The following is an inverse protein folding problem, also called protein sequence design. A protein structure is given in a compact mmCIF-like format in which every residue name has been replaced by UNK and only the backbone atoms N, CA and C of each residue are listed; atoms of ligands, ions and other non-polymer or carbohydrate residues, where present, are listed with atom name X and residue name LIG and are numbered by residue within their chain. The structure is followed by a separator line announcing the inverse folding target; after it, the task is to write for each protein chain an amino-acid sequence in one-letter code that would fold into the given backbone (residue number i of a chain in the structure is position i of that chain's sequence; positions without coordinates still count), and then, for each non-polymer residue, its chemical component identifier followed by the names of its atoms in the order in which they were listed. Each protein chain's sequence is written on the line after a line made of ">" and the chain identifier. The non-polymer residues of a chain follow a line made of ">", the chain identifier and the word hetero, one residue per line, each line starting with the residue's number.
data_IF_351563981691
#
_entry.id   IF_351563981691
#
_cell.length_a   1.000
_cell.length_b   1.000
_cell.length_c   1.000
_cell.angle_alpha   90.00
_cell.angle_beta   90.00
_cell.angle_gamma   90.00
#
_symmetry.space_group_name_H-M   'P 1'
#
loop_
_entity.id
_entity.type
_entity.pdbx_description
1 polymer ?
#
# COMPACT_ATOMS: atom_id res chain seq x y z
N UNK A 1 9.21 -6.41 17.95
CA UNK A 1 9.87 -5.55 19.21
C UNK A 1 11.80 -5.76 19.10
N UNK A 2 12.84 -5.07 19.36
CA UNK A 2 14.10 -5.62 19.18
C UNK A 2 14.43 -6.68 20.38
N UNK A 3 15.38 -7.11 19.76
CA UNK A 3 15.98 -8.37 21.08
C UNK A 3 16.09 -7.48 22.50
N UNK A 4 15.84 -6.53 22.10
CA UNK A 4 16.48 -5.61 24.01
C UNK A 4 14.65 -5.12 24.70
N UNK A 5 14.19 -5.43 23.55
CA UNK A 5 12.60 -5.34 23.96
C UNK A 5 12.12 -4.42 23.66
N UNK A 6 12.72 -2.76 22.90
CA UNK A 6 12.20 -2.01 22.70
C UNK A 6 11.00 -1.78 21.18
N UNK A 7 10.47 -0.89 21.60
CA UNK A 7 9.13 -0.81 20.44
C UNK A 7 9.90 0.06 19.59
N UNK A 8 9.35 -0.47 18.38
CA UNK A 8 9.55 0.11 16.86
C UNK A 8 8.60 0.47 16.24
N UNK A 9 8.25 1.64 14.79
CA UNK A 9 7.34 1.64 14.38
C UNK A 9 8.11 1.63 12.67
N UNK A 10 7.75 0.78 11.85
CA UNK A 10 8.33 0.65 10.60
C UNK A 10 7.44 1.57 9.91
N UNK A 11 7.50 2.24 8.84
CA UNK A 11 6.33 3.55 8.04
C UNK A 11 7.32 3.60 6.91
N UNK A 12 6.42 3.99 5.57
CA UNK A 12 6.95 4.09 4.16
C UNK A 12 6.11 5.14 4.12
N UNK A 13 6.47 6.36 4.06
CA UNK A 13 6.25 7.92 3.68
C UNK A 13 6.65 9.40 5.04
N UNK A 14 7.49 8.75 5.63
CA UNK A 14 8.46 9.62 6.59
C UNK A 14 9.29 10.23 6.08
N UNK A 15 8.93 11.74 6.26
CA UNK A 15 9.64 13.05 5.59
C UNK A 15 11.01 12.91 6.23
N UNK A 16 12.06 13.03 5.66
CA UNK A 16 13.19 13.20 5.79
C UNK A 16 13.92 14.74 6.29
N UNK A 17 15.00 14.97 6.82
CA UNK A 17 15.96 15.76 6.96
C UNK A 17 16.11 17.02 5.69
N UNK A 18 16.02 16.05 4.62
CA UNK A 18 16.03 17.07 2.96
C UNK A 18 14.60 16.96 2.69
N UNK A 19 13.41 16.57 3.01
CA UNK A 19 11.90 16.75 2.35
C UNK A 19 11.66 15.52 1.48
N UNK A 20 12.00 14.74 1.92
CA UNK A 20 12.00 13.14 0.78
C UNK A 20 11.46 12.41 1.59
N UNK A 21 10.49 11.82 0.99
CA UNK A 21 9.94 10.68 1.84
C UNK A 21 10.79 9.34 1.56
N UNK A 22 10.65 8.69 2.52
CA UNK A 22 11.58 7.35 2.70
C UNK A 22 10.77 6.31 3.59
N UNK A 23 11.30 5.25 3.92
CA UNK A 23 11.04 4.09 4.35
C UNK A 23 11.76 4.21 5.62
N UNK A 24 11.06 4.50 6.97
CA UNK A 24 11.82 4.37 8.20
C UNK A 24 11.29 3.65 9.17
N UNK A 25 12.78 3.24 10.57
CA UNK A 25 12.08 2.52 11.47
C UNK A 25 12.32 3.87 12.47
N UNK A 26 11.60 3.87 13.23
CA UNK A 26 11.52 5.18 14.59
C UNK A 26 11.48 4.74 15.75
N UNK A 27 11.72 4.96 16.55
CA UNK A 27 11.79 4.55 17.92
C UNK A 27 9.99 4.62 18.12
N UNK A 28 9.34 3.91 18.94
CA UNK A 28 8.06 4.09 19.56
C UNK A 28 7.80 5.62 20.47
N UNK A 29 8.41 5.47 21.31
CA UNK A 29 8.76 7.09 22.02
C UNK A 29 8.68 8.00 21.49
N UNK A 30 9.95 8.25 20.22
CA UNK A 30 10.54 9.48 19.70
C UNK A 30 8.98 9.51 18.56
N UNK A 31 8.42 8.38 17.83
CA UNK A 31 7.12 8.42 17.12
C UNK A 31 5.83 8.72 17.26
N UNK A 32 5.70 8.66 18.57
CA UNK A 32 4.15 8.49 19.86
C UNK A 32 4.98 10.40 20.38
N UNK A 33 5.61 10.70 20.35
CA UNK A 33 5.80 12.29 20.96
C UNK A 33 5.21 13.07 19.31
N UNK A 34 6.22 12.86 18.70
CA UNK A 34 5.54 13.37 17.93
C UNK A 34 4.16 13.66 17.45
N UNK A 35 3.38 12.33 17.14
CA UNK A 35 2.04 12.24 16.84
C UNK A 35 1.59 13.36 17.89
N UNK A 36 1.42 12.93 19.24
CA UNK A 36 1.24 13.45 20.67
C UNK A 36 1.57 14.93 20.21
N UNK A 37 2.69 15.42 19.78
CA UNK A 37 2.69 17.23 20.16
C UNK A 37 3.39 18.02 18.92
N UNK A 38 3.94 17.07 17.74
CA UNK A 38 4.32 17.91 16.34
C UNK A 38 3.49 17.99 15.61
N UNK A 39 3.05 16.77 14.84
CA UNK A 39 2.02 16.89 13.86
C UNK A 39 0.73 17.60 14.09
N UNK A 40 0.51 18.58 13.02
CA UNK A 40 -0.52 19.39 13.14
C UNK A 40 -2.06 18.52 12.26
N UNK A 41 -1.71 17.37 11.05
CA UNK A 41 -2.72 17.03 10.32
C UNK A 41 -3.60 16.32 11.18
N UNK A 42 -4.14 16.73 12.65
CA UNK A 42 -5.26 15.94 13.20
C UNK A 42 -4.98 14.43 12.97
N UNK A 43 -4.32 13.42 13.02
CA UNK A 43 -4.21 12.36 12.99
C UNK A 43 -4.97 11.22 13.98
N UNK A 44 -5.25 10.37 13.09
CA UNK A 44 -6.07 9.13 13.57
C UNK A 44 -5.52 7.90 13.44
N UNK A 45 -5.85 6.86 14.83
CA UNK A 45 -4.53 6.07 14.60
C UNK A 45 -5.57 4.86 15.21
N UNK A 46 -5.39 3.43 14.35
CA UNK A 46 -6.40 2.44 14.83
C UNK A 46 -5.12 1.66 15.01
N UNK A 47 -4.89 0.64 16.41
CA UNK A 47 -4.04 -0.02 16.51
C UNK A 47 -4.97 -1.65 16.46
N UNK A 48 -4.34 -2.82 15.09
CA UNK A 48 -5.23 -3.47 14.65
C UNK A 48 -3.81 -4.75 14.95
N UNK A 49 -4.25 -6.12 16.36
CA UNK A 49 -3.41 -6.47 16.82
C UNK A 49 -3.37 -7.40 15.97
N UNK A 50 -2.62 -7.97 15.82
CA UNK A 50 -2.38 -9.74 14.80
C UNK A 50 -3.07 -10.99 15.42
N UNK A 51 -4.45 -11.69 15.01
CA UNK A 51 -5.18 -12.75 16.05
C UNK A 51 -3.69 -13.57 15.94
N UNK A 52 -3.96 -14.18 17.18
CA UNK A 52 -2.36 -15.28 18.03
C UNK A 52 -2.22 -15.99 16.81
N UNK A 53 -3.27 -16.65 16.43
CA UNK A 53 -2.68 -18.04 15.50
C UNK A 53 -2.19 -17.38 14.03
N UNK A 54 -2.38 -16.43 13.78
CA UNK A 54 -1.21 -15.45 12.54
C UNK A 54 -0.07 -15.24 13.35
N UNK A 55 -0.21 -14.30 14.45
CA UNK A 55 1.22 -14.16 15.25
C UNK A 55 1.81 -15.10 14.96
N UNK A 56 1.72 -16.29 15.81
CA UNK A 56 2.09 -17.83 15.72
C UNK A 56 3.09 -18.14 15.05
N UNK A 57 2.38 -17.95 13.58
CA UNK A 57 3.21 -17.70 12.54
C UNK A 57 4.49 -16.83 12.01
N UNK A 58 3.78 -15.57 12.31
CA UNK A 58 4.80 -14.13 12.09
C UNK A 58 6.51 -15.11 12.37
N UNK A 59 7.08 -14.85 11.27
CA UNK A 59 8.81 -14.77 10.88
C UNK A 59 9.39 -13.54 11.60
N UNK A 60 9.30 -13.53 13.25
CA UNK A 60 10.48 -12.12 13.54
C UNK A 60 11.23 -11.71 13.32
N UNK A 61 11.73 -12.72 12.92
CA UNK A 61 13.62 -12.42 12.14
C UNK A 61 14.03 -12.05 10.53
N UNK A 62 12.90 -12.81 9.65
CA UNK A 62 12.84 -12.38 8.54
C UNK A 62 11.84 -11.20 8.20
N UNK A 63 11.07 -10.44 9.22
CA UNK A 63 10.17 -9.25 9.59
C UNK A 63 11.29 -8.19 9.52
N UNK A 64 12.33 -8.41 10.50
CA UNK A 64 13.32 -7.45 10.90
C UNK A 64 14.29 -6.92 9.94
N UNK A 65 14.55 -8.27 9.31
CA UNK A 65 15.76 -8.42 8.19
C UNK A 65 15.16 -7.23 6.89
N UNK A 66 14.26 -7.74 6.73
CA UNK A 66 13.28 -6.94 5.52
C UNK A 66 13.16 -5.51 5.67
N UNK A 67 12.37 -5.80 6.93
CA UNK A 67 12.78 -3.63 7.41
C UNK A 67 13.71 -3.28 7.41
N UNK A 68 14.97 -3.42 7.59
CA UNK A 68 16.68 -2.87 7.69
C UNK A 68 16.82 -3.11 6.64
N UNK A 69 16.31 -3.93 5.79
CA UNK A 69 16.53 -4.14 4.33
C UNK A 69 16.66 -2.59 3.78
N UNK A 70 14.96 -2.20 4.19
CA UNK A 70 14.44 -1.00 3.00
C UNK A 70 14.63 0.02 4.10
N UNK A 71 14.92 0.05 5.05
CA UNK A 71 15.19 1.70 5.98
C UNK A 71 15.99 2.47 5.07
N UNK A 72 15.87 3.70 5.11
CA UNK A 72 16.22 4.96 4.32
C UNK A 72 16.18 4.56 2.66
N UNK A 73 15.33 3.33 2.23
CA UNK A 73 14.96 3.33 0.84
C UNK A 73 13.70 4.06 0.69
N UNK A 74 13.59 4.86 -0.95
CA UNK A 74 12.59 6.16 -1.30
C UNK A 74 11.55 5.11 -1.19
N UNK A 75 10.22 6.31 -1.29
CA UNK A 75 8.92 6.17 -1.09
C UNK A 75 8.55 5.40 -2.83
N UNK A 76 7.08 4.40 -2.48
CA UNK A 76 6.72 3.96 -3.77
C UNK A 76 5.64 4.85 -4.09
N UNK A 77 6.58 5.87 -5.12
CA UNK A 77 5.89 7.12 -5.77
C UNK A 77 5.64 6.10 -7.41
N UNK A 78 6.43 5.37 -8.05
CA UNK A 78 5.96 4.69 -9.45
C UNK A 78 4.81 3.77 -9.50
N UNK A 79 4.47 3.27 -8.33
CA UNK A 79 3.28 2.25 -8.09
C UNK A 79 2.14 3.01 -8.10
N UNK A 80 2.01 4.11 -7.04
CA UNK A 80 0.80 4.73 -6.60
C UNK A 80 -0.28 5.12 -7.43
N UNK A 81 -0.10 5.02 -8.65
CA UNK A 81 -1.64 5.09 -9.64
C UNK A 81 -1.92 4.31 -10.26
N UNK A 82 -0.82 3.21 -10.15
CA UNK A 82 -1.46 1.87 -10.77
C UNK A 82 -1.97 1.12 -9.58
N UNK A 83 -1.92 0.95 -8.09
CA UNK A 83 -2.47 0.40 -7.32
C UNK A 83 -4.26 0.83 -7.16
N UNK A 84 -4.61 1.20 -8.34
CA UNK A 84 -6.13 1.20 -8.18
C UNK A 84 -6.67 1.12 -9.37
N UNK A 85 -5.90 1.21 -10.90
CA UNK A 85 -6.59 1.00 -12.12
C UNK A 85 -6.21 -0.66 -12.22
N UNK A 86 -6.90 -1.71 -11.77
CA UNK A 86 -6.59 -3.26 -11.75
C UNK A 86 -7.73 -3.36 -13.26
N UNK A 87 -8.60 -2.62 -13.72
CA UNK A 87 -9.46 -3.01 -15.04
C UNK A 87 -9.71 -1.71 -15.95
N UNK A 88 -9.96 -2.46 -17.27
CA UNK A 88 -9.76 -1.08 -18.42
C UNK A 88 -11.06 -0.16 -18.17
N UNK A 89 -12.35 -0.58 -17.26
CA UNK A 89 -13.15 0.87 -16.91
C UNK A 89 -13.84 0.68 -15.90
N UNK A 90 -13.70 -0.23 -15.04
CA UNK A 90 -14.72 -0.66 -13.57
C UNK A 90 -13.61 0.36 -12.29
N UNK A 91 -12.93 1.10 -12.57
CA UNK A 91 -12.09 2.07 -11.57
C UNK A 91 -12.38 3.58 -11.80
N UNK A 92 -12.72 3.81 -13.24
CA UNK A 92 -13.48 5.32 -13.26
C UNK A 92 -14.80 5.79 -13.17
N UNK A 93 -15.31 7.03 -12.34
CA UNK A 93 -16.12 7.23 -12.29
C UNK A 93 -16.78 8.08 -13.82
N UNK A 94 -18.04 7.45 -14.89
CA UNK A 94 -18.62 7.95 -15.47
C UNK A 94 -18.93 9.51 -15.89
N UNK A 95 -18.50 10.12 -16.59
CA UNK A 95 -18.10 9.42 -17.92
C UNK A 95 -16.22 9.16 -18.09
N UNK A 96 -16.01 9.37 -17.40
CA UNK A 96 -14.28 9.35 -17.15
C UNK A 96 -14.03 7.73 -17.43
N UNK A 97 -13.00 7.55 -18.22
CA UNK A 97 -11.85 6.52 -18.43
C UNK A 97 -10.43 6.83 -18.25
N UNK A 98 -9.89 5.94 -19.20
CA UNK A 98 -7.86 5.88 -19.15
C UNK A 98 -7.43 7.32 -19.78
N UNK A 99 -8.71 7.75 -20.97
CA UNK A 99 -7.85 8.90 -21.97
C UNK A 99 -8.17 9.99 -20.83
N UNK A 100 -8.91 9.91 -19.28
CA UNK A 100 -8.79 11.04 -18.22
C UNK A 100 -7.00 11.06 -17.73
N UNK A 101 -6.51 9.99 -17.42
CA UNK A 101 -5.12 9.30 -16.78
C UNK A 101 -4.44 9.85 -17.73
N UNK A 102 -4.13 9.48 -18.84
CA UNK A 102 -3.34 9.75 -20.38
C UNK A 102 -3.70 11.30 -20.59
N UNK A 103 -4.51 11.78 -20.37
CA UNK A 103 -4.47 13.45 -20.51
C UNK A 103 -3.65 14.39 -19.49
N UNK A 104 -4.15 13.55 -18.05
CA UNK A 104 -3.20 14.43 -16.91
C UNK A 104 -2.00 13.89 -17.09
N UNK A 105 -1.65 12.96 -17.73
CA UNK A 105 0.06 12.23 -17.57
C UNK A 105 0.80 13.10 -18.12
N UNK A 106 0.19 13.78 -19.72
CA UNK A 106 0.55 14.33 -20.62
C UNK A 106 0.55 15.92 -20.12
N UNK A 107 -0.24 16.20 -19.78
CA UNK A 107 -0.02 18.32 -19.07
C UNK A 107 0.96 17.68 -18.22
N UNK A 108 1.37 16.71 -17.22
CA UNK A 108 1.97 16.98 -16.08
C UNK A 108 3.36 16.74 -16.10
N UNK A 109 3.63 15.77 -17.38
CA UNK A 109 4.91 15.57 -17.88
C UNK A 109 5.81 16.38 -18.81
N UNK A 110 4.48 17.67 -19.29
CA UNK A 110 4.75 18.78 -19.78
C UNK A 110 5.20 20.29 -18.52
N UNK A 111 4.61 20.05 -17.55
CA UNK A 111 4.48 21.26 -16.39
C UNK A 111 5.99 20.45 -15.50
N UNK A 112 6.41 19.37 -14.71
CA UNK A 112 7.38 18.68 -14.00
C UNK A 112 7.73 17.41 -14.76
N UNK A 113 8.46 17.55 -15.32
CA UNK A 113 8.99 16.47 -16.35
C UNK A 113 9.39 15.94 -15.47
N UNK A 114 10.42 16.06 -14.57
CA UNK A 114 11.55 15.16 -13.47
C UNK A 114 10.87 14.45 -12.50
N UNK A 115 9.58 15.52 -12.39
CA UNK A 115 8.32 14.46 -11.26
C UNK A 115 7.56 13.55 -11.82
N UNK A 116 7.29 13.73 -12.82
CA UNK A 116 6.18 12.79 -14.03
C UNK A 116 7.25 11.69 -14.71
N UNK A 117 8.68 11.97 -14.91
CA UNK A 117 9.14 10.81 -14.92
C UNK A 117 9.39 9.52 -13.98
N UNK A 118 9.25 10.07 -12.52
CA UNK A 118 9.45 9.46 -11.64
C UNK A 118 8.28 8.61 -10.74
N UNK A 119 7.05 9.36 -11.43
CA UNK A 119 5.61 8.78 -11.15
C UNK A 119 5.25 7.39 -12.39
N UNK A 120 5.32 7.47 -12.95
CA UNK A 120 5.08 6.45 -14.36
C UNK A 120 5.31 6.11 -15.43
N UNK A 121 6.38 7.22 -15.92
CA UNK A 121 7.91 6.84 -17.01
C UNK A 121 8.41 5.41 -17.05
N UNK A 122 8.98 4.88 -16.18
CA UNK A 122 9.49 3.91 -15.92
C UNK A 122 8.86 2.51 -15.67
N UNK A 123 7.89 3.02 -14.97
CA UNK A 123 6.45 1.84 -14.28
C UNK A 123 5.84 1.64 -15.48
N UNK A 124 5.76 2.38 -16.29
CA UNK A 124 4.75 2.30 -18.08
C UNK A 124 5.86 1.19 -18.45
N UNK A 125 7.10 1.94 -18.88
CA UNK A 125 8.15 1.04 -19.48
C UNK A 125 8.06 -0.33 -19.04
N UNK A 126 8.25 -0.77 -17.53
CA UNK A 126 8.34 -1.85 -17.32
C UNK A 126 7.16 -3.14 -17.51
N UNK A 127 6.25 -2.56 -17.51
CA UNK A 127 4.37 -2.95 -17.90
C UNK A 127 5.00 -3.65 -19.59
N UNK A 128 5.27 -2.52 -20.11
CA UNK A 128 5.91 -2.52 -21.70
C UNK A 128 6.94 -3.53 -21.98
N UNK A 129 7.34 -3.84 -21.09
CA UNK A 129 8.91 -4.89 -21.67
C UNK A 129 10.35 -3.82 -22.26
N UNK A 130 9.55 -2.38 -22.13
CA UNK A 130 10.94 -1.44 -22.83
C UNK A 130 11.35 -0.77 -21.50
N UNK A 131 12.52 0.13 -22.20
CA UNK A 131 13.30 0.57 -20.95
C UNK A 131 13.59 2.53 -21.75
N UNK A 132 13.69 3.34 -20.90
CA UNK A 132 14.00 4.96 -21.53
C UNK A 132 12.91 5.65 -22.55
N UNK A 133 11.55 4.84 -23.01
CA UNK A 133 10.66 5.37 -23.51
C UNK A 133 9.67 6.86 -22.69
N UNK A 134 9.88 8.10 -23.43
CA UNK A 134 8.91 8.91 -22.94
C UNK A 134 7.25 8.35 -22.86
N UNK A 135 6.53 8.72 -22.69
CA UNK A 135 5.44 8.93 -22.47
C UNK A 135 4.27 8.84 -23.78
N UNK A 136 4.73 9.61 -24.68
CA UNK A 136 4.19 9.83 -26.21
C UNK A 136 5.34 8.44 -26.85
N UNK A 137 6.66 7.79 -26.84
CA UNK A 137 6.55 6.98 -27.62
C UNK A 137 6.27 5.81 -26.85
N UNK A 138 6.02 5.69 -25.54
CA UNK A 138 5.44 4.63 -24.65
C UNK A 138 3.70 4.45 -25.67
N UNK A 139 2.87 5.21 -25.85
CA UNK A 139 1.75 5.00 -26.42
C UNK A 139 1.91 4.60 -27.79
N UNK A 140 2.77 5.11 -28.39
CA UNK A 140 2.81 4.45 -29.83
C UNK A 140 3.16 3.16 -29.97
N UNK A 141 4.52 2.79 -28.56
CA UNK A 141 4.87 1.33 -29.10
C UNK A 141 3.73 0.33 -28.52
N UNK A 142 3.11 0.95 -27.49
CA UNK A 142 2.01 -0.31 -27.47
C UNK A 142 1.11 -0.43 -28.25
N UNK A 143 0.46 0.60 -29.03
CA UNK A 143 -0.37 0.51 -30.22
C UNK A 143 0.14 -0.37 -31.32
N UNK A 144 1.85 -0.13 -31.88
CA UNK A 144 2.48 -1.19 -32.48
C UNK A 144 2.49 -2.46 -31.94
N UNK A 145 2.27 -3.02 -31.11
CA UNK A 145 1.87 -4.14 -30.05
C UNK A 145 0.83 -4.78 -30.73
N UNK A 146 -0.20 -3.67 -31.01
CA UNK A 146 -1.68 -4.17 -30.82
C UNK A 146 -2.52 -4.08 -29.70
N UNK A 147 -1.53 -3.49 -28.57
CA UNK A 147 -2.50 -3.24 -27.13
C UNK A 147 -3.22 -2.38 -27.28
N UNK A 148 -3.64 -1.49 -26.11
CA UNK A 148 -4.75 -0.49 -25.74
C UNK A 148 -3.19 0.16 -24.60
N UNK A 149 -3.52 1.51 -24.12
CA UNK A 149 -3.26 2.81 -23.03
C UNK A 149 -4.03 1.62 -22.35
N UNK A 150 -5.24 1.17 -21.85
CA UNK A 150 -5.80 1.04 -20.90
C UNK A 150 -5.65 -0.54 -20.54
N UNK A 151 -5.36 -1.19 -21.31
CA UNK A 151 -4.82 -2.44 -21.37
C UNK A 151 -3.24 -2.99 -20.91
N UNK A 152 -2.58 -1.41 -20.88
CA UNK A 152 -1.26 -1.44 -20.35
C UNK A 152 -1.52 -1.08 -18.85
N UNK A 153 -2.14 0.08 -18.81
CA UNK A 153 -2.68 0.21 -16.98
C UNK A 153 -2.70 -1.03 -16.22
N UNK A 154 -3.39 -2.02 -16.75
CA UNK A 154 -4.31 -2.99 -15.61
C UNK A 154 -3.16 -3.83 -15.82
N UNK A 155 -1.78 -3.87 -16.46
CA UNK A 155 -0.86 -5.00 -16.10
C UNK A 155 -0.26 -4.87 -14.57
N UNK A 156 -0.09 -5.90 -13.62
CA UNK A 156 -0.38 -5.67 -12.04
C UNK A 156 1.69 -5.50 -11.97
N UNK A 157 1.69 -3.91 -10.76
CA UNK A 157 2.99 -4.22 -10.36
C UNK A 157 3.86 -5.01 -9.82
N UNK A 158 4.66 -5.36 -9.97
CA UNK A 158 5.28 -6.19 -9.22
C UNK A 158 6.39 -6.00 -8.13
N UNK A 159 6.16 -7.15 -7.17
CA UNK A 159 6.49 -6.79 -5.75
C UNK A 159 8.18 -6.51 -6.04
N UNK A 160 8.68 -7.18 -6.74
CA UNK A 160 10.25 -7.78 -7.26
C UNK A 160 10.95 -6.33 -7.99
N UNK A 161 9.95 -5.48 -8.57
CA UNK A 161 10.27 -4.57 -10.02
C UNK A 161 11.26 -3.47 -8.83
N UNK A 162 12.53 -3.01 -9.09
CA UNK A 162 13.32 -1.95 -8.61
C UNK A 162 12.97 -1.08 -10.00
N UNK A 163 13.11 0.31 -9.55
CA UNK A 163 13.42 1.65 -10.13
C UNK A 163 14.76 2.32 -9.97
N UNK A 164 14.59 3.39 -10.90
CA UNK A 164 16.02 3.40 -11.09
C UNK A 164 16.58 4.34 -9.87
N UNK A 165 15.48 4.98 -9.11
CA UNK A 165 16.01 5.17 -7.28
C UNK A 165 15.88 4.29 -6.01
N UNK A 166 15.69 3.28 -6.83
CA UNK A 166 16.00 1.90 -5.76
C UNK A 166 14.83 1.32 -5.74
N UNK A 167 14.60 0.13 -4.91
CA UNK A 167 13.47 -0.97 -4.46
C UNK A 167 13.12 0.43 -3.83
N UNK A 168 11.80 0.23 -3.67
CA UNK A 168 11.05 1.04 -3.39
C UNK A 168 9.54 0.62 -2.79
N UNK A 169 8.52 0.73 -1.87
CA UNK A 169 7.56 0.30 -1.51
C UNK A 169 6.71 1.41 -0.63
N UNK A 170 5.42 1.70 -1.48
CA UNK A 170 4.49 2.58 -0.83
C UNK A 170 3.84 2.30 0.74
N UNK A 171 2.79 2.79 1.26
CA UNK A 171 2.72 2.74 2.75
C UNK A 171 2.66 1.34 3.19
N UNK A 172 1.03 1.11 2.33
CA UNK A 172 0.71 -0.15 2.69
C UNK A 172 1.71 -1.35 2.44
N UNK A 173 2.02 -1.07 1.38
CA UNK A 173 3.14 -2.26 0.66
C UNK A 173 3.91 -2.28 1.64
N UNK A 174 4.54 -1.56 2.15
CA UNK A 174 5.51 -1.93 3.09
C UNK A 174 5.43 -3.09 3.87
N UNK A 175 4.11 -2.69 4.51
CA UNK A 175 3.97 -3.24 5.97
C UNK A 175 3.00 -5.18 5.43
N UNK A 176 2.71 -4.63 4.01
CA UNK A 176 2.05 -6.73 3.59
C UNK A 176 3.35 -6.84 2.94
N UNK A 177 4.62 -6.58 2.48
CA UNK A 177 5.74 -6.85 2.21
C UNK A 177 6.55 -7.69 3.53
N UNK A 178 6.47 -6.97 4.40
CA UNK A 178 6.79 -7.64 5.85
C UNK A 178 5.92 -8.44 6.30
N UNK A 179 4.79 -8.48 6.09
CA UNK A 179 4.08 -9.95 6.49
C UNK A 179 4.40 -11.19 5.37
N UNK A 180 4.78 -10.75 4.13
CA UNK A 180 5.01 -11.61 3.28
C UNK A 180 6.28 -12.47 3.18
N UNK A 181 7.11 -11.35 3.74
CA UNK A 181 8.66 -12.05 4.63
C UNK A 181 8.35 -12.82 5.69
N UNK A 182 7.39 -12.38 6.22
CA UNK A 182 7.14 -12.56 7.60
C UNK A 182 6.21 -14.56 7.69
N UNK A 183 5.98 -14.83 6.38
CA UNK A 183 5.36 -16.27 6.28
C UNK A 183 4.07 -15.71 5.85
N UNK A 184 3.60 -14.64 6.16
CA UNK A 184 1.89 -14.62 6.30
C UNK A 184 1.17 -14.85 5.46
N UNK A 185 1.46 -14.93 4.37
CA UNK A 185 0.86 -15.11 3.19
C UNK A 185 1.10 -16.68 2.69
N UNK A 186 1.52 -17.36 3.03
CA UNK A 186 1.92 -18.58 2.64
C UNK A 186 0.61 -19.35 2.87
N UNK A 187 0.77 -20.24 1.91
CA UNK A 187 2.06 -20.99 0.57
C UNK A 187 1.63 -20.54 -0.60
N UNK A 188 1.01 -18.75 -0.72
CA UNK A 188 0.28 -18.05 -1.87
C UNK A 188 1.25 -16.95 -1.92
N UNK A 189 2.46 -17.11 -1.48
CA UNK A 189 2.92 -15.49 -1.33
C UNK A 189 3.91 -15.24 -2.42
N UNK A 190 4.36 -16.16 -3.43
CA UNK A 190 4.66 -15.83 -5.00
C UNK A 190 3.65 -15.67 -5.58
N UNK A 191 1.83 -15.74 -5.46
CA UNK A 191 0.80 -15.42 -6.12
C UNK A 191 0.49 -14.15 -5.91
N UNK A 192 0.71 -13.69 -4.82
CA UNK A 192 0.48 -12.49 -4.36
C UNK A 192 1.24 -10.99 -4.56
N UNK A 193 0.68 -10.29 -5.60
CA UNK A 193 1.74 -8.66 -5.45
C UNK A 193 1.14 -8.04 -4.46
N UNK A 194 1.53 -7.80 -3.61
CA UNK A 194 1.30 -6.37 -2.46
C UNK A 194 1.13 -4.94 -2.70
N UNK A 195 1.84 -5.03 -3.90
CA UNK A 195 1.70 -3.39 -4.38
C UNK A 195 0.81 -2.60 -4.86
N UNK A 196 -0.51 -4.12 -5.08
CA UNK A 196 -1.42 -3.88 -5.76
C UNK A 196 -2.51 -3.84 -4.66
N UNK A 197 -2.39 -3.41 -3.41
CA UNK A 197 -2.97 -3.41 -2.04
C UNK A 197 -3.45 -2.28 -1.68
N UNK A 198 -4.74 -1.96 -1.60
CA UNK A 198 -5.08 -0.50 -0.99
C UNK A 198 -5.00 -0.80 0.53
N UNK A 199 -5.13 0.43 1.47
CA UNK A 199 -5.03 0.28 2.69
C UNK A 199 -6.37 -0.30 3.17
N UNK A 200 -7.06 -0.01 2.33
CA UNK A 200 -8.81 -1.18 2.32
C UNK A 200 -8.93 -2.49 2.47
N UNK A 201 -7.97 -3.08 1.57
CA UNK A 201 -7.93 -4.26 0.89
C UNK A 201 -6.64 -5.10 2.43
N UNK A 202 -6.15 -4.28 2.31
CA UNK A 202 -5.13 -5.00 4.01
C UNK A 202 -5.82 -5.18 5.31
N UNK A 203 -6.34 -3.88 5.61
CA UNK A 203 -7.53 -3.95 6.93
C UNK A 203 -8.38 -5.39 6.51
N UNK A 204 -8.64 -5.40 5.99
CA UNK A 204 -10.04 -6.48 5.40
C UNK A 204 -8.99 -7.68 5.95
N UNK A 205 -7.65 -8.14 5.18
CA UNK A 205 -6.96 -9.55 5.84
C UNK A 205 -7.25 -10.04 6.83
N UNK A 206 -8.08 -11.54 7.02
CA UNK A 206 -8.24 -12.18 8.16
C UNK A 206 -6.94 -12.29 8.81
N UNK A 207 -6.47 -10.99 9.04
CA UNK A 207 -4.76 -10.97 9.97
C UNK A 207 -4.88 -10.59 11.13
N UNK A 208 -6.10 -9.98 11.69
CA UNK A 208 -6.05 -9.47 12.81
C UNK A 208 -7.29 -9.88 13.69
N UNK A 209 -7.17 -9.12 14.95
CA UNK A 209 -8.21 -10.10 16.46
C UNK A 209 -9.25 -9.59 15.55
N UNK A 210 -9.94 -10.97 16.09
CA UNK A 210 -11.67 -10.67 15.90
C UNK A 210 -11.82 -11.60 17.19
N UNK A 211 -11.68 -11.56 18.53
CA UNK A 211 -12.22 -11.54 20.17
C UNK A 211 -11.89 -10.12 20.85
N UNK A 212 -12.64 -9.70 20.82
CA UNK A 212 -12.61 -8.46 21.87
C UNK A 212 -12.46 -8.57 23.37
N UNK A 213 -12.49 -9.83 23.40
CA UNK A 213 -12.02 -10.36 25.15
C UNK A 213 -10.67 -10.47 25.41
N UNK A 214 -9.77 -10.16 24.09
CA UNK A 214 -8.12 -10.94 23.73
C UNK A 214 -7.46 -9.08 23.93
N UNK A 215 -8.25 -7.88 22.71
CA UNK A 215 -8.05 -6.72 23.39
C UNK A 215 -7.69 -5.97 24.53
N UNK A 216 -6.48 -5.14 24.52
CA UNK A 216 -5.89 -4.91 25.41
C UNK A 216 -7.32 -4.31 26.38
N UNK A 217 -7.02 -3.93 28.24
CA UNK A 217 -8.54 -4.07 28.49
C UNK A 217 -8.52 -2.08 28.85
N UNK A 218 -7.97 -1.14 28.81
CA UNK A 218 -7.94 -0.12 27.83
C UNK A 218 -9.17 0.23 26.92
N UNK A 219 -8.60 -0.40 25.63
CA UNK A 219 -9.16 -0.43 24.17
C UNK A 219 -10.97 -0.69 24.51
N UNK A 220 -11.21 0.47 24.05
CA UNK A 220 -12.92 0.85 23.94
C UNK A 220 -13.28 1.48 25.66
N UNK A 221 -12.06 1.61 26.37
CA UNK A 221 -13.16 1.99 27.57
C UNK A 221 -13.35 3.49 28.11
N UNK A 222 -13.07 3.90 27.28
CA UNK A 222 -13.54 5.43 26.60
C UNK A 222 -14.79 5.94 26.56
N UNK A 223 -15.30 5.21 25.07
CA UNK A 223 -16.62 5.10 23.95
C UNK A 223 -17.21 3.61 24.62
N UNK A 224 -18.72 4.48 24.17
CA UNK A 224 -19.91 3.88 24.36
C UNK A 224 -19.94 2.62 23.20
N UNK A 225 -19.36 3.01 22.34
CA UNK A 225 -19.10 2.17 20.82
C UNK A 225 -18.10 1.31 21.03
N UNK A 226 -18.11 0.02 20.96
CA UNK A 226 -17.16 -1.25 21.03
C UNK A 226 -16.64 -1.55 19.45
N UNK A 227 -15.06 -1.06 18.83
CA UNK A 227 -14.70 -1.01 17.77
C UNK A 227 -13.98 -2.47 18.03
N UNK A 228 -13.96 -3.26 16.86
CA UNK A 228 -13.07 -4.51 17.02
C UNK A 228 -11.95 -4.39 17.33
N UNK A 229 -11.30 -2.96 17.44
CA UNK A 229 -10.11 -3.03 17.16
C UNK A 229 -9.51 -2.13 18.14
N UNK A 230 -8.55 -1.22 18.63
CA UNK A 230 -8.40 -0.05 19.35
C UNK A 230 -8.00 1.19 18.79
N UNK A 231 -8.53 2.45 18.94
CA UNK A 231 -8.12 3.70 18.47
C UNK A 231 -7.13 4.17 19.55
N UNK A 232 -5.89 4.95 19.44
CA UNK A 232 -5.30 5.24 20.26
C UNK A 232 -4.94 6.94 20.15
N UNK A 233 -5.73 7.30 19.01
CA UNK A 233 -5.75 8.87 18.97
C UNK A 233 -6.72 9.30 17.96
N UNK A 234 -6.92 10.24 18.17
CA UNK A 234 -7.71 11.02 17.13
C UNK A 234 -9.07 11.07 17.71
N UNK A 235 -9.79 12.52 16.64
CA UNK A 235 -10.95 13.66 17.45
C UNK A 235 -12.25 12.80 17.12
N UNK A 236 -12.57 11.72 15.74
CA UNK A 236 -13.50 11.08 15.61
C UNK A 236 -13.11 9.73 15.69
N UNK A 237 -14.58 8.83 15.51
CA UNK A 237 -13.95 7.47 15.20
C UNK A 237 -13.85 6.97 13.89
N UNK A 238 -12.64 6.12 14.00
CA UNK A 238 -12.15 5.51 12.33
C UNK A 238 -13.35 4.52 12.65
N UNK A 239 -13.95 3.98 11.22
CA UNK A 239 -14.60 2.95 10.84
C UNK A 239 -13.95 2.36 9.67
N UNK A 240 -13.46 1.01 9.73
CA UNK A 240 -12.91 -0.06 9.17
C UNK A 240 -13.86 -0.65 8.28
N UNK A 241 -14.84 -0.37 7.25
CA UNK A 241 -15.74 -1.60 6.79
C UNK A 241 -15.47 -2.64 6.10
N UNK A 242 -15.78 -3.39 6.51
CA UNK A 242 -14.78 -4.92 6.01
C UNK A 242 -13.93 -5.29 6.80
N UNK A 243 -13.54 -4.61 8.31
CA UNK A 243 -12.36 -5.44 8.46
C UNK A 243 -12.44 -6.63 8.99
N UNK A 244 -11.05 -7.33 8.77
CA UNK A 244 -10.85 -8.84 9.49
C UNK A 244 -11.48 -9.71 8.28
N UNK A 245 -12.28 -9.77 7.70
CA UNK A 245 -13.37 -10.47 6.61
C UNK A 245 -12.74 -10.90 5.76
N UNK A 246 -11.58 -11.10 4.90
CA UNK A 246 -11.05 -11.60 3.83
C UNK A 246 -9.99 -12.48 4.00
N UNK A 247 -9.78 -13.88 3.77
CA UNK A 247 -8.75 -14.88 3.74
C UNK A 247 -7.94 -14.48 2.58
N UNK A 248 -6.96 -14.31 2.31
CA UNK A 248 -5.91 -14.38 1.48
C UNK A 248 -5.99 -15.76 0.02
N UNK A 249 -6.28 -14.99 -1.24
CA UNK A 249 -6.25 -16.14 -2.30
C UNK A 249 -5.58 -15.56 -3.42
N UNK A 250 -4.98 -16.20 -4.24
CA UNK A 250 -4.13 -15.86 -5.61
C UNK A 250 -4.73 -14.90 -6.60
N UNK A 251 -4.02 -14.02 -6.75
CA UNK A 251 -4.22 -13.37 -7.59
C UNK A 251 -4.89 -12.15 -7.21
N UNK A 252 -4.62 -12.37 -5.81
CA UNK A 252 -5.92 -10.96 -4.83
C UNK A 252 -5.37 -9.52 -5.63
N UNK A 253 -6.56 -8.52 -5.66
CA UNK A 253 -6.44 -7.19 -5.85
C UNK A 253 -5.92 -7.36 -7.53
N UNK A 254 -6.11 -8.27 -8.19
CA UNK A 254 -4.76 -7.76 -9.36
C UNK A 254 -6.19 -7.40 -10.51
N UNK A 255 -7.50 -7.38 -10.33
CA UNK A 255 -8.00 -7.31 -11.48
C UNK A 255 -9.93 -6.95 -10.49
N UNK A 256 -9.50 -5.63 -9.77
CA UNK A 256 -10.57 -5.07 -9.00
C UNK A 256 -11.15 -4.25 -9.47
N UNK A 257 -12.38 -3.72 -9.88
CA UNK A 257 -12.84 -2.89 -10.20
C UNK A 257 -12.89 -2.22 -8.05
N UNK A 258 -12.98 -0.76 -8.73
CA UNK A 258 -13.12 0.09 -7.64
C UNK A 258 -13.82 1.39 -7.73
N UNK A 259 -15.18 1.04 -8.06
CA UNK A 259 -16.26 2.31 -8.34
C UNK A 259 -17.43 2.72 -6.57
N UNK A 260 -16.65 4.30 -6.77
CA UNK A 260 -17.95 5.22 -5.90
C UNK A 260 -19.78 4.52 -6.51
N UNK A 261 -20.35 4.71 -5.44
CA UNK A 261 -20.19 4.53 -3.95
C UNK A 261 -20.06 3.44 -3.30
N UNK A 262 -20.02 2.52 -3.62
CA UNK A 262 -20.10 1.14 -3.21
C UNK A 262 -18.91 0.42 -3.17
N UNK A 263 -17.86 0.31 -3.82
CA UNK A 263 -16.80 -0.04 -3.79
C UNK A 263 -16.99 -1.58 -3.91
N UNK A 264 -17.70 -1.84 -4.94
CA UNK A 264 -18.35 -3.46 -5.20
C UNK A 264 -16.62 -4.49 -5.10
N UNK A 265 -16.59 -5.33 -4.28
CA UNK A 265 -15.65 -6.54 -4.49
C UNK A 265 -16.06 -7.40 -4.98
N UNK A 266 -15.90 -7.69 -6.54
CA UNK A 266 -16.37 -8.85 -7.37
C UNK A 266 -16.00 -10.33 -6.76
N UNK A 267 -16.44 -11.66 -6.31
CA UNK A 267 -15.65 -12.76 -6.12
C UNK A 267 -14.13 -12.53 -7.22
N UNK A 268 -13.44 -13.03 -6.52
CA UNK A 268 -11.63 -13.57 -6.66
C UNK A 268 -11.28 -12.12 -8.04
N UNK A 269 -11.40 -11.36 -7.82
CA UNK A 269 -10.98 -10.03 -7.54
C UNK A 269 -10.11 -10.12 -6.06
#
# INVERSE_FOLDING_TARGET
>A
KDSEGKLWIGESGHENEKGEDIIAIVPWDEWWDFELNKDDSNPHIAYLPLHPDVRAKFNETAAWEYALSMAGKPYGYHNMIFSWIDTIGGNYPPPLDAHLVASVMTVWSKIQPEYAANMWNEALNKRLGTQGLNLSDILVETEKRGSSFDELLTIPEQDNWIYSDGKSTSCIAFVLELYKEAGLFDPIADSIQVTEFTIKDAYSLKFFENDSSRLPKWCNDADDVKLPYCQIKGKYRMELPGYNSMDPYVHMNERCPSMPPKYLRPQNC
#
